data_IF_411726818757
#
_entry.id   IF_411726818757
#
_cell.length_a   1.000
_cell.length_b   1.000
_cell.length_c   1.000
_cell.angle_alpha   90.00
_cell.angle_beta   90.00
_cell.angle_gamma   90.00
#
_symmetry.space_group_name_H-M   'P 1'
#
loop_
_entity.id
_entity.type
_entity.pdbx_description
1 polymer ?
#
# COMPACT_ATOMS: atom_id res chain seq x y z
N UNK A 1 -50.77 -11.08 -8.10
CA UNK A 1 -50.41 -10.17 -6.92
C UNK A 1 -49.24 -10.61 -6.19
N UNK A 2 -48.59 -11.59 -6.52
CA UNK A 2 -47.05 -11.89 -6.08
C UNK A 2 -45.91 -10.80 -7.33
N UNK A 3 -46.19 -10.46 -8.28
CA UNK A 3 -45.49 -9.83 -9.26
C UNK A 3 -44.68 -8.16 -8.24
N UNK A 4 -46.40 -7.55 -7.91
CA UNK A 4 -46.19 -6.86 -7.44
C UNK A 4 -45.55 -6.04 -6.26
N UNK A 5 -45.54 -7.27 -4.97
CA UNK A 5 -44.76 -7.48 -4.22
C UNK A 5 -43.27 -7.42 -4.74
N UNK A 6 -42.64 -8.10 -5.67
CA UNK A 6 -41.50 -7.81 -5.99
C UNK A 6 -41.12 -7.03 -7.13
N UNK A 7 -41.92 -6.18 -7.53
CA UNK A 7 -41.90 -4.85 -8.70
C UNK A 7 -41.48 -3.95 -7.30
N UNK A 8 -42.09 -3.92 -6.27
CA UNK A 8 -41.68 -3.14 -5.26
C UNK A 8 -40.38 -3.50 -4.50
N UNK A 9 -40.21 -4.36 -4.11
CA UNK A 9 -38.63 -4.64 -3.54
C UNK A 9 -37.70 -4.40 -4.40
N UNK A 10 -38.20 -4.39 -5.68
CA UNK A 10 -37.05 -4.37 -6.85
C UNK A 10 -36.71 -2.40 -6.62
N UNK A 11 -37.87 -1.81 -6.66
CA UNK A 11 -37.58 -0.13 -6.91
C UNK A 11 -37.21 0.05 -5.76
N UNK A 12 -37.42 -0.45 -4.49
CA UNK A 12 -37.31 -0.17 -3.81
C UNK A 12 -35.03 -0.28 -2.90
N UNK A 13 -34.93 -1.55 -3.55
CA UNK A 13 -33.06 -1.86 -3.58
C UNK A 13 -32.96 -0.92 -4.92
N UNK A 14 -33.56 -0.94 -5.41
CA UNK A 14 -32.54 0.04 -7.22
C UNK A 14 -32.38 1.84 -5.83
N UNK A 15 -33.51 2.11 -5.56
CA UNK A 15 -33.42 3.24 -5.00
C UNK A 15 -32.34 3.53 -4.13
N UNK A 16 -32.39 2.13 -2.98
CA UNK A 16 -30.96 2.20 -1.97
C UNK A 16 -29.71 2.25 -2.46
N UNK A 17 -29.91 1.01 -3.43
CA UNK A 17 -28.55 1.20 -4.35
C UNK A 17 -27.98 3.09 -4.75
N UNK A 18 -28.81 3.18 -5.33
CA UNK A 18 -29.05 4.94 -5.85
C UNK A 18 -28.29 5.77 -4.95
N UNK A 19 -29.13 5.89 -3.65
CA UNK A 19 -29.08 6.24 -2.51
C UNK A 19 -27.59 6.41 -1.90
N UNK A 20 -27.05 5.05 -1.74
CA UNK A 20 -25.69 4.65 -1.56
C UNK A 20 -24.65 5.04 -2.00
N UNK A 21 -25.04 4.64 -3.60
CA UNK A 21 -23.66 5.30 -4.51
C UNK A 21 -23.47 6.24 -4.48
N UNK A 22 -24.66 7.61 -4.61
CA UNK A 22 -24.35 9.09 -4.31
C UNK A 22 -24.13 9.70 -2.97
N UNK A 23 -23.97 8.68 -1.43
CA UNK A 23 -23.60 8.94 -0.60
C UNK A 23 -22.30 8.62 -0.11
N UNK A 24 -21.67 7.51 -1.19
CA UNK A 24 -20.73 6.45 -0.90
C UNK A 24 -19.61 7.32 -1.05
N UNK A 25 -18.41 7.36 -0.11
CA UNK A 25 -16.77 7.88 -0.20
C UNK A 25 -16.09 6.59 -1.02
N UNK A 26 -15.06 7.22 -2.39
CA UNK A 26 -14.13 6.81 -3.03
C UNK A 26 -14.23 5.54 -2.14
N UNK A 27 -13.81 5.71 -0.88
CA UNK A 27 -13.00 4.48 -0.09
C UNK A 27 -14.37 3.11 -0.05
N UNK A 28 -15.02 3.61 0.45
CA UNK A 28 -16.56 2.44 0.66
C UNK A 28 -17.04 1.82 -0.72
N UNK A 29 -16.87 3.03 -2.30
CA UNK A 29 -16.91 2.30 -3.16
C UNK A 29 -15.99 0.80 -3.36
N UNK A 30 -14.69 1.51 -3.33
CA UNK A 30 -13.06 0.59 -3.24
C UNK A 30 -13.28 -0.87 -2.71
N UNK A 31 -13.98 -0.51 -1.01
CA UNK A 31 -14.20 -1.96 0.09
C UNK A 31 -15.44 -2.73 -0.45
N UNK A 32 -16.51 -1.98 -1.16
CA UNK A 32 -17.49 -2.70 -1.82
C UNK A 32 -17.04 -3.87 -2.63
N UNK A 33 -16.55 -3.30 -3.79
CA UNK A 33 -16.17 -3.89 -4.58
C UNK A 33 -15.09 -4.90 -4.68
N UNK A 34 -14.04 -4.72 -3.89
CA UNK A 34 -13.28 -5.85 -3.34
C UNK A 34 -13.63 -6.68 -2.79
N UNK A 35 -14.87 -6.71 -1.50
CA UNK A 35 -15.76 -7.66 -0.60
C UNK A 35 -16.57 -8.50 -1.40
N UNK A 36 -17.34 -7.54 -2.44
CA UNK A 36 -17.88 -8.50 -3.40
C UNK A 36 -16.86 -9.79 -4.30
N UNK A 37 -16.08 -8.84 -5.06
CA UNK A 37 -14.99 -10.02 -5.78
C UNK A 37 -14.17 -10.79 -5.09
N UNK A 38 -14.06 -10.58 -4.00
CA UNK A 38 -13.47 -12.19 -2.98
C UNK A 38 -14.31 -12.70 -2.30
N UNK A 39 -15.94 -12.54 -2.60
CA UNK A 39 -17.28 -13.62 -1.68
C UNK A 39 -17.47 -14.38 -3.88
N UNK A 40 -17.56 -13.71 -4.33
CA UNK A 40 -17.22 -14.13 -5.84
C UNK A 40 -16.36 -15.27 -5.82
N UNK A 41 -15.09 -15.22 -6.14
CA UNK A 41 -14.10 -16.16 -6.29
C UNK A 41 -13.69 -17.00 -5.25
N UNK A 42 -14.40 -16.77 -3.62
CA UNK A 42 -14.69 -17.94 -2.82
C UNK A 42 -15.64 -18.46 -3.14
N UNK A 43 -17.05 -17.90 -3.88
CA UNK A 43 -17.87 -19.78 -4.40
C UNK A 43 -17.52 -19.72 -5.29
N UNK A 44 -17.03 -19.42 -6.07
CA UNK A 44 -16.47 -19.68 -7.48
C UNK A 44 -15.55 -21.22 -7.46
N UNK A 45 -14.92 -21.17 -6.65
CA UNK A 45 -13.26 -21.94 -6.10
C UNK A 45 -14.57 -23.01 -5.44
N UNK A 46 -14.87 -22.49 -4.30
CA UNK A 46 -15.87 -23.66 -3.27
C UNK A 46 -16.80 -24.37 -4.32
N UNK A 47 -17.05 -24.00 -5.46
CA UNK A 47 -18.13 -24.64 -6.49
C UNK A 47 -17.23 -25.50 -7.66
N UNK A 48 -16.04 -25.30 -7.80
CA UNK A 48 -14.57 -25.73 -8.43
C UNK A 48 -14.26 -27.06 -7.37
N UNK A 49 -14.40 -26.85 -6.53
CA UNK A 49 -14.22 -27.71 -5.18
C UNK A 49 -14.81 -28.72 -5.63
N UNK A 50 -16.22 -28.41 -5.34
CA UNK A 50 -17.45 -29.76 -5.45
C UNK A 50 -17.62 -30.62 -6.41
N UNK A 51 -17.19 -29.33 -7.40
CA UNK A 51 -17.28 -30.91 -8.99
C UNK A 51 -16.14 -31.42 -9.24
N UNK A 52 -15.81 -31.46 -8.22
CA UNK A 52 -13.96 -32.50 -8.35
C UNK A 52 -13.01 -31.83 -9.18
N UNK A 53 -12.95 -30.74 -9.11
CA UNK A 53 -12.32 -29.97 -10.19
C UNK A 53 -10.96 -29.15 -9.14
N UNK A 54 -10.87 -29.80 -8.22
CA UNK A 54 -9.62 -29.42 -7.34
C UNK A 54 -8.12 -29.21 -7.74
N UNK A 55 -7.37 -29.74 -8.52
CA UNK A 55 -6.38 -29.23 -9.27
C UNK A 55 -6.11 -28.07 -10.13
N UNK A 56 -8.06 -27.93 -10.57
CA UNK A 56 -7.52 -26.24 -11.73
C UNK A 56 -7.96 -24.98 -10.56
N UNK A 57 -9.01 -25.38 -9.39
CA UNK A 57 -8.76 -24.23 -8.61
C UNK A 57 -7.27 -23.95 -7.90
N UNK A 58 -6.56 -24.91 -7.25
CA UNK A 58 -5.03 -24.85 -6.98
C UNK A 58 -4.36 -24.52 -8.27
N UNK A 59 -4.41 -24.73 -9.21
CA UNK A 59 -3.57 -24.03 -10.39
C UNK A 59 -3.99 -22.79 -10.79
N UNK A 60 -5.37 -22.01 -10.44
CA UNK A 60 -6.03 -20.80 -10.21
C UNK A 60 -4.87 -19.90 -9.73
N UNK A 61 -5.12 -20.44 -8.17
CA UNK A 61 -4.26 -19.60 -7.25
C UNK A 61 -3.12 -19.19 -7.19
N UNK A 62 -2.10 -20.71 -7.77
CA UNK A 62 -0.97 -20.03 -7.61
C UNK A 62 -0.83 -19.26 -9.14
N UNK A 63 -1.40 -19.91 -10.14
CA UNK A 63 -1.09 -19.14 -11.51
C UNK A 63 -0.99 -17.61 -11.36
N UNK A 64 -2.11 -16.92 -10.66
CA UNK A 64 -2.27 -15.90 -10.00
C UNK A 64 -1.49 -15.31 -8.83
N UNK A 65 -0.97 -15.95 -8.65
CA UNK A 65 0.25 -15.52 -7.08
C UNK A 65 1.03 -13.91 -7.93
N UNK A 66 1.85 -14.54 -9.10
CA UNK A 66 2.92 -13.61 -9.47
C UNK A 66 2.57 -12.42 -10.56
N UNK A 67 0.96 -12.18 -10.18
CA UNK A 67 0.34 -10.80 -10.87
C UNK A 67 0.01 -9.82 -9.16
N UNK A 68 -0.53 -11.00 -8.42
CA UNK A 68 -0.72 -10.65 -6.50
C UNK A 68 0.45 -9.96 -6.37
N UNK A 69 1.70 -10.29 -5.88
CA UNK A 69 2.87 -9.97 -5.75
C UNK A 69 3.22 -8.34 -6.54
N UNK A 70 2.94 -8.63 -7.93
CA UNK A 70 3.60 -7.73 -8.62
C UNK A 70 2.42 -6.24 -8.62
N UNK A 71 1.66 -6.02 -8.18
CA UNK A 71 0.15 -5.48 -8.16
C UNK A 71 0.56 -5.07 -7.06
N UNK A 72 1.25 -5.74 -5.58
CA UNK A 72 1.59 -4.97 -3.94
C UNK A 72 3.01 -4.13 -4.31
N UNK A 73 3.70 -5.15 -4.84
CA UNK A 73 5.14 -4.33 -5.19
C UNK A 73 4.90 -2.43 -5.60
N UNK A 74 4.20 -2.57 -6.70
CA UNK A 74 3.71 -1.24 -7.14
C UNK A 74 3.35 -0.16 -5.62
N UNK A 75 2.48 -0.49 -4.82
CA UNK A 75 2.03 0.06 -3.73
C UNK A 75 3.76 0.28 -2.69
N UNK A 76 4.37 -0.66 -2.50
CA UNK A 76 5.71 -0.59 -1.67
C UNK A 76 6.87 0.91 -2.42
N UNK A 77 7.01 0.45 -3.83
CA UNK A 77 7.59 1.76 -4.70
C UNK A 77 7.12 3.10 -5.01
N UNK A 78 5.72 3.19 -4.66
CA UNK A 78 5.45 4.32 -3.93
C UNK A 78 5.99 5.41 -3.04
N UNK A 79 6.92 4.88 -2.07
CA UNK A 79 7.92 5.42 -1.70
C UNK A 79 8.11 6.82 -2.47
N UNK A 80 7.56 7.96 -2.12
CA UNK A 80 8.75 9.46 -3.06
C UNK A 80 9.86 8.98 -3.35
N UNK A 81 10.27 8.44 -4.34
CA UNK A 81 11.44 8.54 -4.66
C UNK A 81 11.34 10.23 -4.88
N UNK A 82 12.26 11.04 -4.35
CA UNK A 82 12.08 12.92 -4.08
C UNK A 82 12.86 12.69 -5.82
N UNK A 83 12.06 14.06 -6.01
CA UNK A 83 12.44 14.33 -7.70
C UNK A 83 13.96 14.43 -7.96
N UNK A 84 14.58 13.53 -8.63
CA UNK A 84 16.33 14.16 -8.93
C UNK A 84 16.27 15.86 -9.13
N UNK A 85 16.90 16.06 -7.62
CA UNK A 85 17.44 17.87 -7.70
C UNK A 85 18.66 17.31 -6.79
N UNK A 86 19.77 17.27 -7.29
CA UNK A 86 20.75 17.64 -6.44
C UNK A 86 21.13 15.76 -5.47
N UNK A 87 22.34 15.03 -6.66
CA UNK A 87 22.61 13.96 -5.80
C UNK A 87 23.31 14.78 -4.40
N UNK A 88 22.96 14.07 -3.46
CA UNK A 88 23.75 15.04 -1.87
C UNK A 88 24.95 14.72 -2.14
N UNK A 89 25.73 15.53 -1.85
CA UNK A 89 27.73 15.49 -1.68
C UNK A 89 27.87 14.80 -0.50
N UNK A 90 28.86 14.40 -0.31
CA UNK A 90 29.57 13.74 1.23
C UNK A 90 29.80 14.92 1.95
N UNK A 91 29.80 15.99 1.83
CA UNK A 91 29.82 17.52 2.56
C UNK A 91 27.98 17.54 3.27
N UNK A 92 27.83 17.75 2.34
CA UNK A 92 25.79 17.98 2.58
C UNK A 92 25.11 16.71 3.66
N UNK A 93 25.71 15.78 3.27
CA UNK A 93 25.36 14.24 4.00
C UNK A 93 25.77 14.44 5.45
N UNK A 94 27.24 15.00 5.64
CA UNK A 94 27.72 15.36 7.06
C UNK A 94 27.15 16.47 8.19
N UNK A 95 26.99 17.38 7.03
CA UNK A 95 25.83 18.37 7.46
C UNK A 95 24.56 17.76 8.52
N UNK A 96 23.81 17.16 7.13
CA UNK A 96 22.63 16.42 7.47
C UNK A 96 22.58 15.40 8.79
N UNK A 97 23.75 15.12 8.88
CA UNK A 97 23.87 13.99 10.29
C UNK A 97 24.37 14.88 11.40
N UNK A 98 24.77 16.26 11.22
CA UNK A 98 25.33 17.14 12.29
C UNK A 98 26.88 16.46 12.60
N UNK A 99 27.37 16.01 11.77
CA UNK A 99 28.51 15.62 11.41
C UNK A 99 30.28 16.51 10.83
N UNK A 100 31.32 15.47 10.95
CA UNK A 100 32.46 16.28 10.88
C UNK A 100 32.75 15.58 9.96
N UNK A 101 34.07 15.94 9.15
CA UNK A 101 34.56 15.37 7.96
C UNK A 101 35.22 13.84 7.97
N UNK A 102 35.82 13.74 10.09
CA UNK A 102 36.58 12.54 10.90
C UNK A 102 35.65 11.95 11.25
N UNK A 103 33.60 11.67 11.48
CA UNK A 103 33.55 10.86 11.60
C UNK A 103 33.88 9.30 11.43
N UNK A 104 33.48 8.81 12.60
CA UNK A 104 33.48 7.29 12.09
C UNK A 104 31.86 6.68 11.89
N UNK A 105 32.71 5.42 11.26
CA UNK A 105 31.51 4.64 11.03
C UNK A 105 30.79 4.51 12.06
N UNK A 106 30.96 4.59 13.45
CA UNK A 106 30.40 4.21 14.16
C UNK A 106 29.14 5.62 14.44
N UNK A 107 29.94 6.54 14.40
CA UNK A 107 29.50 7.74 15.30
C UNK A 107 28.06 8.42 13.74
N UNK A 108 28.63 7.93 13.12
CA UNK A 108 27.60 8.11 11.65
C UNK A 108 26.25 7.41 12.00
N UNK A 109 26.57 5.87 12.53
CA UNK A 109 25.09 5.11 12.67
C UNK A 109 24.53 5.82 14.17
N UNK A 110 25.50 5.81 14.62
CA UNK A 110 24.71 6.68 16.10
C UNK A 110 24.20 7.70 16.10
N UNK A 111 24.54 8.75 14.98
CA UNK A 111 23.70 9.73 14.21
C UNK A 111 22.39 9.34 13.84
N UNK A 112 22.62 8.79 12.97
CA UNK A 112 21.69 8.90 11.98
C UNK A 112 20.37 7.97 13.12
N UNK A 113 20.24 6.94 13.58
CA UNK A 113 19.46 6.48 14.48
C UNK A 113 18.58 7.43 15.68
N UNK A 114 19.45 8.19 16.20
CA UNK A 114 18.88 9.33 16.74
C UNK A 114 18.00 10.50 16.04
N UNK A 115 18.48 10.59 14.76
CA UNK A 115 17.96 11.52 14.17
C UNK A 115 16.78 10.83 13.73
N UNK A 116 16.49 9.60 13.10
CA UNK A 116 15.36 9.23 12.58
C UNK A 116 14.28 8.64 13.57
N UNK A 117 15.12 8.32 15.12
CA UNK A 117 14.05 8.41 15.99
C UNK A 117 13.54 9.53 16.44
N UNK A 118 14.07 10.93 16.31
CA UNK A 118 12.97 11.96 16.64
C UNK A 118 12.17 12.58 15.24
N UNK A 119 12.97 12.47 14.13
CA UNK A 119 12.18 12.57 13.10
C UNK A 119 11.33 11.54 12.15
N UNK A 120 11.07 10.49 12.70
CA UNK A 120 9.84 9.30 12.26
C UNK A 120 8.43 10.40 12.15
N UNK A 121 7.98 9.61 11.01
CA UNK A 121 6.76 10.25 10.46
C UNK A 121 5.46 10.52 11.59
N UNK A 122 6.03 9.33 12.80
CA UNK A 122 5.20 9.13 13.70
C UNK A 122 5.07 9.64 14.96
N UNK A 123 6.29 10.60 14.94
CA UNK A 123 6.18 11.59 15.94
C UNK A 123 6.01 13.36 15.55
N UNK A 124 7.13 13.25 14.47
CA UNK A 124 6.95 15.04 14.35
C UNK A 124 7.67 15.35 12.93
N UNK A 125 8.15 14.07 12.43
CA UNK A 125 8.78 14.10 10.87
C UNK A 125 8.08 14.19 10.10
N UNK A 126 8.34 15.02 8.72
CA UNK A 126 8.09 14.50 7.18
C UNK A 126 8.80 13.89 6.89
N UNK A 127 7.80 12.36 6.04
CA UNK A 127 8.51 11.74 5.10
C UNK A 127 9.27 12.30 4.09
N UNK A 128 9.60 13.01 4.05
CA UNK A 128 11.06 14.12 3.25
C UNK A 128 11.99 14.30 4.17
N UNK A 129 11.84 14.34 5.29
CA UNK A 129 13.09 14.52 6.07
C UNK A 129 13.62 13.24 6.53
N UNK A 130 12.85 12.57 6.78
CA UNK A 130 12.97 10.74 7.11
C UNK A 130 13.71 10.37 6.06
N UNK A 131 13.30 10.49 4.36
CA UNK A 131 14.30 10.22 3.46
C UNK A 131 15.41 10.86 3.10
N UNK A 132 15.90 11.83 3.27
CA UNK A 132 17.07 13.44 3.61
C UNK A 132 17.72 12.74 3.97
N UNK A 133 17.55 12.19 5.78
CA UNK A 133 18.36 11.31 6.54
C UNK A 133 19.39 9.77 6.39
N UNK A 134 17.92 9.40 5.94
CA UNK A 134 18.21 8.14 4.97
C UNK A 134 19.60 7.92 3.87
N UNK A 135 19.38 9.26 2.61
CA UNK A 135 20.64 9.17 1.85
C UNK A 135 21.62 9.71 2.19
N UNK A 136 21.67 10.61 3.07
CA UNK A 136 23.01 10.64 3.69
C UNK A 136 23.75 9.62 4.74
N UNK A 137 22.84 8.98 5.01
CA UNK A 137 23.68 7.70 6.14
C UNK A 137 24.20 6.94 4.98
N UNK A 138 23.16 6.53 3.64
CA UNK A 138 23.51 5.59 2.73
C UNK A 138 24.78 6.21 1.71
N UNK A 139 25.21 7.96 1.56
CA UNK A 139 26.34 8.08 1.15
C UNK A 139 27.81 7.89 1.70
N UNK A 140 27.84 7.88 3.08
CA UNK A 140 28.72 8.47 4.29
C UNK A 140 29.22 7.01 4.37
N UNK A 141 28.13 5.48 4.48
CA UNK A 141 28.02 4.15 4.29
C UNK A 141 28.84 3.59 3.61
N UNK A 142 28.54 4.06 2.13
CA UNK A 142 29.12 3.13 1.04
C UNK A 142 30.53 2.95 0.69
#
# INVERSE_FOLDING_TARGET
>A
MPYLLLAIGIFFGIYGLYRFFLSANVKQVWALLLTGSFLAISTALFFLALTGRLPAALALLVGLWPFGVALWQKKKKARPESPSSSTMTREEALEVLGLKENASKEDIKKAYKDLIKKNHPDQEGTQWLAARINQARDILLK
#
